data_IF_074177473708
#
_entry.id   IF_074177473708
#
_cell.length_a   1.000
_cell.length_b   1.000
_cell.length_c   1.000
_cell.angle_alpha   90.00
_cell.angle_beta   90.00
_cell.angle_gamma   90.00
#
_symmetry.space_group_name_H-M   'P 1'
#
loop_
_entity.id
_entity.type
_entity.pdbx_description
1 polymer ?
#
# COMPACT_ATOMS: atom_id res chain seq x y z
N UNK A 1 -51.18 6.11 -40.23
CA UNK A 1 -50.67 7.07 -39.45
C UNK A 1 -50.51 6.56 -38.08
N UNK A 2 -51.47 6.17 -37.35
CA UNK A 2 -51.69 6.21 -36.03
C UNK A 2 -50.94 5.04 -34.86
N UNK A 3 -50.74 4.23 -36.08
CA UNK A 3 -49.46 2.97 -35.50
C UNK A 3 -48.21 3.12 -35.50
N UNK A 4 -47.55 3.95 -36.15
CA UNK A 4 -46.36 4.67 -36.51
C UNK A 4 -46.02 5.54 -35.13
N UNK A 5 -47.01 6.59 -34.88
CA UNK A 5 -46.91 7.72 -33.40
C UNK A 5 -46.90 7.10 -32.73
N UNK A 6 -47.92 5.54 -32.40
CA UNK A 6 -47.80 4.73 -31.30
C UNK A 6 -46.34 3.98 -30.81
N UNK A 7 -45.55 3.99 -31.99
CA UNK A 7 -44.79 2.73 -31.46
C UNK A 7 -43.38 4.15 -31.39
N UNK A 8 -43.44 5.28 -31.80
CA UNK A 8 -42.38 6.59 -31.66
C UNK A 8 -42.44 6.64 -30.40
N UNK A 9 -43.65 6.93 -29.62
CA UNK A 9 -43.94 7.49 -28.51
C UNK A 9 -43.76 6.19 -27.13
N UNK A 10 -43.63 5.44 -27.65
CA UNK A 10 -43.24 3.77 -26.98
C UNK A 10 -41.09 3.59 -26.88
N UNK A 11 -41.02 4.18 -28.15
CA UNK A 11 -39.56 3.80 -28.02
C UNK A 11 -38.62 5.25 -27.22
N UNK A 12 -39.38 6.42 -27.43
CA UNK A 12 -39.43 8.12 -26.43
C UNK A 12 -39.58 7.60 -25.48
N UNK A 13 -40.72 6.51 -24.59
CA UNK A 13 -40.67 6.46 -23.13
C UNK A 13 -39.66 5.45 -22.91
N UNK A 14 -39.23 4.31 -23.69
CA UNK A 14 -38.01 3.38 -23.01
C UNK A 14 -36.42 3.97 -22.79
N UNK A 15 -36.54 5.19 -24.05
CA UNK A 15 -35.31 6.39 -24.05
C UNK A 15 -35.55 7.32 -22.69
N UNK A 16 -36.13 7.54 -22.17
CA UNK A 16 -36.72 8.36 -20.73
C UNK A 16 -36.36 7.39 -19.87
N UNK A 17 -37.23 6.45 -19.55
CA UNK A 17 -36.69 5.63 -18.28
C UNK A 17 -35.26 4.73 -18.63
N UNK A 18 -34.21 5.06 -19.41
CA UNK A 18 -32.70 4.32 -18.82
C UNK A 18 -32.38 5.59 -17.81
N UNK A 19 -31.78 4.51 -16.89
CA UNK A 19 -31.69 5.37 -16.26
C UNK A 19 -30.09 6.16 -15.85
N UNK A 20 -30.24 7.07 -16.73
CA UNK A 20 -28.80 7.82 -16.56
C UNK A 20 -28.39 7.41 -15.35
N UNK A 21 -27.52 6.45 -15.42
CA UNK A 21 -26.45 6.45 -14.05
C UNK A 21 -26.07 7.41 -13.46
N UNK A 22 -26.55 8.62 -13.00
CA UNK A 22 -26.12 9.32 -11.81
C UNK A 22 -24.41 8.97 -11.32
N UNK A 23 -23.38 8.29 -12.10
CA UNK A 23 -22.50 8.06 -11.87
C UNK A 23 -22.47 9.14 -10.45
N UNK A 24 -22.80 8.48 -9.37
CA UNK A 24 -21.93 9.30 -7.65
C UNK A 24 -20.64 9.40 -8.01
N UNK A 25 -20.38 10.91 -7.58
CA UNK A 25 -18.91 11.21 -8.24
C UNK A 25 -18.77 10.44 -6.31
N UNK A 26 -17.44 9.60 -6.28
CA UNK A 26 -17.31 9.41 -5.06
C UNK A 26 -16.70 10.56 -4.43
N UNK A 27 -17.52 11.43 -3.60
CA UNK A 27 -17.67 12.05 -2.77
C UNK A 27 -16.57 11.69 -1.44
N UNK A 28 -15.73 12.96 -0.95
CA UNK A 28 -15.04 12.47 -0.02
C UNK A 28 -16.07 11.99 1.17
N UNK A 29 -15.59 10.65 1.53
CA UNK A 29 -16.50 9.71 2.70
C UNK A 29 -16.10 10.68 3.95
N UNK A 30 -17.19 10.49 4.74
CA UNK A 30 -17.73 11.06 5.79
C UNK A 30 -16.54 11.16 6.65
N UNK A 31 -16.29 12.20 7.54
CA UNK A 31 -15.06 12.36 8.55
C UNK A 31 -15.93 11.37 9.73
N UNK A 32 -15.34 10.09 10.10
CA UNK A 32 -15.30 8.98 10.95
C UNK A 32 -15.55 9.64 12.50
N UNK A 33 -16.78 9.43 13.00
CA UNK A 33 -17.19 10.11 14.08
C UNK A 33 -15.76 9.88 15.34
N UNK A 34 -15.40 8.29 15.33
CA UNK A 34 -14.02 7.70 15.68
C UNK A 34 -13.00 7.59 15.06
N UNK A 35 -11.99 7.09 15.80
CA UNK A 35 -11.27 6.10 14.99
C UNK A 35 -10.39 7.09 13.72
N UNK A 36 -10.47 8.09 13.78
CA UNK A 36 -9.93 8.82 12.59
C UNK A 36 -8.69 8.52 11.80
N UNK A 37 -7.82 7.85 12.55
CA UNK A 37 -6.27 7.19 12.43
C UNK A 37 -6.53 6.45 11.14
N UNK A 38 -7.37 5.90 10.70
CA UNK A 38 -7.74 4.54 9.74
C UNK A 38 -9.11 4.71 8.96
N UNK A 39 -8.94 4.89 7.95
CA UNK A 39 -10.38 4.58 6.80
C UNK A 39 -9.77 3.71 5.42
N UNK A 40 -10.48 2.86 5.34
CA UNK A 40 -10.06 1.83 4.40
C UNK A 40 -11.57 1.51 3.61
N UNK A 41 -12.23 2.34 2.81
CA UNK A 41 -13.13 2.10 2.10
C UNK A 41 -13.06 1.37 0.91
N UNK A 42 -11.56 1.25 0.58
CA UNK A 42 -10.77 0.11 -0.37
C UNK A 42 -10.88 -1.28 0.01
N UNK A 43 -10.69 -1.29 1.66
CA UNK A 43 -10.85 -2.66 1.92
C UNK A 43 -9.85 -3.37 1.48
N UNK A 44 -8.35 -3.07 1.31
CA UNK A 44 -6.91 -3.43 1.14
C UNK A 44 -6.46 -3.70 2.84
N UNK A 45 -6.76 -3.04 3.71
CA UNK A 45 -6.27 -2.85 4.96
C UNK A 45 -6.60 -4.42 5.84
N UNK A 46 -5.36 -5.41 6.40
CA UNK A 46 -5.37 -5.74 7.01
C UNK A 46 -5.89 -5.15 8.93
N UNK A 47 -6.55 -6.58 9.39
CA UNK A 47 -7.48 -5.75 10.75
C UNK A 47 -5.91 -5.51 11.54
N UNK A 48 -4.89 -6.32 11.92
CA UNK A 48 -3.80 -6.27 12.39
C UNK A 48 -3.16 -4.46 11.70
N UNK A 49 -2.93 -4.31 10.88
CA UNK A 49 -2.79 -3.00 10.09
C UNK A 49 -3.72 -2.02 10.65
N UNK A 50 -4.65 -2.16 10.62
CA UNK A 50 -5.49 -0.91 11.29
C UNK A 50 -5.15 -0.56 12.49
N UNK A 51 -5.56 -1.94 13.23
CA UNK A 51 -4.94 -1.54 15.00
C UNK A 51 -3.25 -1.40 14.74
N UNK A 52 -2.46 -1.34 14.18
CA UNK A 52 -1.19 -0.30 14.35
C UNK A 52 -1.29 0.75 14.05
N UNK A 53 -1.83 1.02 13.00
CA UNK A 53 -1.85 2.74 12.50
C UNK A 53 -2.85 3.21 13.79
N UNK A 54 -4.28 2.92 14.47
CA UNK A 54 -5.07 3.49 15.23
C UNK A 54 -3.77 3.69 16.69
N UNK A 55 -3.10 2.65 16.98
CA UNK A 55 -2.69 2.31 18.37
C UNK A 55 -1.40 3.47 18.16
N UNK A 56 -0.70 3.60 17.18
CA UNK A 56 0.55 4.82 17.15
C UNK A 56 0.03 5.62 17.03
N UNK A 57 -0.45 6.22 15.72
CA UNK A 57 -1.65 7.55 15.51
C UNK A 57 -1.82 7.97 16.65
N UNK A 58 -2.87 7.36 17.54
CA UNK A 58 -3.56 7.81 18.38
C UNK A 58 -2.32 8.20 19.44
N UNK A 59 -1.30 7.40 19.81
CA UNK A 59 -0.25 7.41 21.12
C UNK A 59 0.45 9.01 20.44
N UNK A 60 0.86 8.80 19.26
CA UNK A 60 1.54 9.92 18.22
C UNK A 60 0.95 11.39 19.17
N UNK A 61 -0.55 11.48 19.06
CA UNK A 61 -1.51 12.50 18.92
C UNK A 61 -1.59 12.74 20.08
N UNK A 62 -1.80 12.12 21.15
CA UNK A 62 -1.74 12.54 22.77
C UNK A 62 0.01 13.08 23.30
N UNK A 63 0.57 12.97 22.31
CA UNK A 63 2.11 13.61 22.61
C UNK A 63 2.35 14.95 21.96
N UNK A 64 2.16 14.97 20.72
CA UNK A 64 1.96 15.64 19.82
C UNK A 64 1.07 16.69 19.44
N UNK A 65 -0.17 16.60 19.39
CA UNK A 65 -1.35 16.91 18.42
C UNK A 65 -1.42 16.54 17.59
N UNK A 66 -0.34 16.31 16.62
CA UNK A 66 -0.12 15.72 15.20
C UNK A 66 -0.84 14.19 14.74
N UNK A 67 -1.74 14.52 13.81
CA UNK A 67 -2.64 13.33 13.47
C UNK A 67 -2.55 12.84 12.33
N UNK A 68 -1.92 11.72 12.11
CA UNK A 68 -1.16 10.70 11.05
C UNK A 68 -1.97 9.74 10.78
N UNK A 69 -3.02 10.57 9.67
CA UNK A 69 -4.27 9.67 9.11
C UNK A 69 -3.94 8.40 7.69
N UNK A 70 -4.24 7.08 7.55
CA UNK A 70 -4.42 6.65 6.58
C UNK A 70 -5.65 6.43 5.60
N UNK A 71 -6.07 6.84 4.74
CA UNK A 71 -7.12 6.95 3.84
C UNK A 71 -7.11 6.27 2.78
N UNK A 72 -7.97 4.76 2.50
CA UNK A 72 -7.84 3.81 1.26
C UNK A 72 -9.18 3.85 0.75
N UNK A 73 -9.22 4.68 -0.77
CA UNK A 73 -10.60 4.89 -1.85
C UNK A 73 -10.52 3.94 -2.41
N UNK A 74 -11.51 3.58 -3.20
CA UNK A 74 -11.43 2.59 -4.26
C UNK A 74 -10.80 3.40 -5.86
N UNK A 75 -11.44 4.51 -5.57
CA UNK A 75 -11.12 5.58 -7.32
C UNK A 75 -11.22 7.03 -6.45
N UNK A 76 -11.10 8.09 -7.16
CA UNK A 76 -11.01 8.87 -6.87
C UNK A 76 -11.78 9.92 -7.93
N UNK A 77 -12.49 9.12 -8.99
CA UNK A 77 -13.39 9.15 -9.97
C UNK A 77 -13.56 10.48 -10.70
N UNK A 78 -11.82 10.59 -10.96
CA UNK A 78 -11.54 11.52 -12.18
C UNK A 78 -10.97 12.74 -11.30
N UNK A 79 -11.08 12.69 -10.24
CA UNK A 79 -10.06 14.31 -9.55
C UNK A 79 -8.67 13.90 -9.16
N UNK A 80 -8.27 15.02 -9.30
CA UNK A 80 -6.73 14.98 -8.65
C UNK A 80 -6.19 14.17 -7.78
N UNK A 81 -5.09 13.44 -7.02
CA UNK A 81 -5.14 13.00 -6.05
C UNK A 81 -4.57 13.97 -5.44
N UNK A 82 -3.83 15.08 -5.75
CA UNK A 82 -3.52 16.66 -5.04
C UNK A 82 -5.03 16.66 -4.38
N UNK A 83 -6.06 17.33 -5.65
CA UNK A 83 -7.34 18.19 -4.96
C UNK A 83 -7.50 17.11 -3.81
N UNK A 84 -8.09 16.17 -4.46
CA UNK A 84 -8.68 14.82 -2.79
C UNK A 84 -8.09 15.10 -1.87
N UNK A 85 -6.76 14.72 -1.77
CA UNK A 85 -6.10 14.67 -0.79
C UNK A 85 -6.31 15.93 0.21
N UNK A 86 -6.13 17.12 -0.64
CA UNK A 86 -6.24 18.40 0.28
C UNK A 86 -7.31 18.91 0.78
N UNK A 87 -8.72 18.54 -0.31
CA UNK A 87 -9.90 18.59 0.58
C UNK A 87 -10.30 17.72 1.72
N UNK A 88 -10.15 16.10 1.91
CA UNK A 88 -10.00 15.32 3.15
C UNK A 88 -8.93 15.81 4.15
N UNK A 89 -8.10 16.46 3.77
CA UNK A 89 -7.07 17.09 4.73
C UNK A 89 -7.91 18.24 5.59
N UNK A 90 -8.29 19.34 4.56
CA UNK A 90 -9.20 20.65 5.27
C UNK A 90 -10.26 20.09 5.84
N UNK A 91 -11.43 19.17 5.05
CA UNK A 91 -13.02 18.92 5.69
C UNK A 91 -12.91 18.09 7.02
N UNK A 92 -11.88 17.05 6.86
CA UNK A 92 -11.43 16.04 8.38
C UNK A 92 -11.03 16.92 9.16
N UNK A 93 -10.17 18.25 9.02
CA UNK A 93 -9.35 19.17 9.63
C UNK A 93 -8.59 17.92 10.38
N UNK A 94 -7.76 17.45 9.79
CA UNK A 94 -6.90 16.63 9.99
C UNK A 94 -5.65 17.89 10.76
N UNK A 95 -5.05 17.24 12.27
CA UNK A 95 -4.01 17.77 12.73
C UNK A 95 -4.65 18.40 13.61
N UNK A 96 -3.76 19.48 14.84
CA UNK A 96 -4.25 20.29 15.70
C UNK A 96 -4.01 21.81 14.66
N UNK A 97 -5.75 22.78 14.63
CA UNK A 97 -5.87 23.83 13.94
C UNK A 97 -4.87 24.91 13.72
N UNK A 98 -4.47 25.45 15.08
CA UNK A 98 -2.89 25.80 15.28
C UNK A 98 -1.70 25.68 14.45
N UNK A 99 -1.15 24.63 15.25
CA UNK A 99 -0.25 23.82 14.75
C UNK A 99 -0.12 23.58 13.17
N UNK A 100 -1.34 23.05 12.61
CA UNK A 100 -1.35 22.72 11.14
C UNK A 100 -0.72 21.21 10.96
N UNK A 101 -0.50 20.63 11.84
CA UNK A 101 0.35 19.43 12.10
C UNK A 101 -0.42 18.16 11.30
N UNK A 102 -1.32 18.41 10.61
CA UNK A 102 -1.90 16.57 9.69
C UNK A 102 -0.53 16.32 8.86
N UNK A 103 -1.21 14.85 8.96
CA UNK A 103 -0.64 14.16 7.81
C UNK A 103 -1.71 13.22 7.31
N UNK A 104 -2.02 12.96 5.88
CA UNK A 104 -2.73 12.13 5.14
C UNK A 104 -1.89 11.26 4.45
N UNK A 105 -1.98 9.76 4.56
CA UNK A 105 -1.54 9.00 3.64
C UNK A 105 -2.60 8.56 2.53
N UNK A 106 -2.63 9.00 1.62
CA UNK A 106 -4.27 8.30 0.76
C UNK A 106 -3.69 7.72 -0.33
N UNK A 107 -4.13 6.63 -0.81
CA UNK A 107 -4.32 5.62 -1.35
C UNK A 107 -5.66 5.37 -2.27
N UNK A 108 -5.57 5.56 -3.68
CA UNK A 108 -6.85 5.22 -4.44
C UNK A 108 -6.46 3.96 -5.65
N UNK A 109 -7.24 2.70 -5.20
CA UNK A 109 -6.31 1.53 -5.32
C UNK A 109 -6.80 0.92 -6.86
N UNK A 110 -8.13 1.27 -7.55
CA UNK A 110 -8.21 1.27 -9.11
C UNK A 110 -7.07 2.38 -9.79
N UNK A 111 -7.17 3.67 -9.19
CA UNK A 111 -6.41 4.18 -10.32
C UNK A 111 -5.03 4.47 -9.81
N UNK A 112 -4.40 2.93 -9.04
CA UNK A 112 -3.12 2.92 -8.86
C UNK A 112 -2.80 4.31 -8.66
N UNK A 113 -3.10 5.36 -7.75
CA UNK A 113 -2.41 6.27 -7.21
C UNK A 113 -2.22 6.59 -5.78
N UNK A 114 -1.16 7.16 -5.55
CA UNK A 114 -1.00 7.44 -3.70
C UNK A 114 -0.17 8.98 -3.69
N UNK A 115 -0.28 9.70 -2.29
CA UNK A 115 -0.10 10.48 -2.08
C UNK A 115 0.17 10.96 -0.37
N UNK A 116 1.29 10.94 0.18
CA UNK A 116 1.30 11.92 1.58
C UNK A 116 1.44 13.71 1.57
N UNK A 117 -0.44 14.00 2.03
CA UNK A 117 -0.53 15.21 2.46
C UNK A 117 0.18 15.92 3.38
N UNK A 118 0.95 16.97 3.85
CA UNK A 118 1.19 17.44 5.10
C UNK A 118 0.97 18.79 5.21
N UNK A 119 0.08 18.84 6.33
CA UNK A 119 0.22 19.95 6.68
C UNK A 119 1.62 21.28 7.03
N UNK A 120 0.76 22.73 7.01
CA UNK A 120 1.97 23.67 6.85
C UNK A 120 3.26 23.37 8.23
N UNK A 121 2.59 23.14 8.80
CA UNK A 121 3.22 22.83 10.43
C UNK A 121 4.78 22.17 10.94
N UNK A 122 4.61 20.99 9.56
CA UNK A 122 4.77 19.67 9.43
C UNK A 122 6.25 19.68 7.72
N UNK A 123 5.71 21.04 7.02
CA UNK A 123 6.44 21.09 5.78
C UNK A 123 7.96 20.80 5.85
N UNK A 124 8.43 21.35 7.42
CA UNK A 124 10.12 21.57 7.89
C UNK A 124 10.89 20.00 8.51
N UNK A 125 9.73 19.17 8.89
CA UNK A 125 9.81 17.72 9.15
C UNK A 125 9.47 16.83 7.74
N UNK A 126 8.80 16.96 7.43
CA UNK A 126 8.75 16.13 6.14
C UNK A 126 7.83 17.01 4.87
N UNK A 127 9.22 17.08 4.08
CA UNK A 127 9.14 17.83 2.94
C UNK A 127 8.26 17.26 1.78
N UNK A 128 7.67 17.98 0.83
CA UNK A 128 7.64 16.92 -0.59
C UNK A 128 8.17 15.94 -1.15
N UNK A 129 9.79 16.45 -0.95
CA UNK A 129 10.75 15.47 -1.48
C UNK A 129 11.08 14.27 -0.54
N UNK A 130 10.62 14.82 0.71
CA UNK A 130 10.88 13.64 1.70
C UNK A 130 9.27 12.56 1.40
N UNK A 131 8.71 12.90 1.51
CA UNK A 131 7.17 12.30 1.20
C UNK A 131 7.27 11.94 -0.39
N UNK A 132 8.15 11.91 -1.53
CA UNK A 132 8.18 11.37 -2.02
C UNK A 132 8.75 10.55 -2.43
N UNK A 133 9.92 10.13 -1.69
CA UNK A 133 11.38 9.21 -1.81
C UNK A 133 10.51 8.39 -0.64
N UNK A 134 9.54 8.27 0.54
CA UNK A 134 8.49 7.58 1.31
C UNK A 134 7.70 6.62 0.22
N UNK A 135 7.10 6.88 -0.67
CA UNK A 135 6.43 6.40 -1.67
C UNK A 135 7.08 5.73 -2.49
N UNK A 136 8.09 6.16 -3.08
CA UNK A 136 8.94 5.57 -4.03
C UNK A 136 9.55 4.19 -3.46
N UNK A 137 9.95 4.17 -2.06
CA UNK A 137 10.94 3.20 -1.27
C UNK A 137 10.26 2.25 -0.63
N UNK A 138 9.19 2.27 -0.06
CA UNK A 138 8.44 2.11 0.84
C UNK A 138 7.05 1.80 0.48
N UNK A 139 6.21 2.52 -0.24
CA UNK A 139 5.12 1.64 -0.69
C UNK A 139 5.38 1.06 -2.30
N UNK A 140 5.59 2.10 -3.36
CA UNK A 140 5.30 1.72 -4.43
C UNK A 140 5.82 -0.39 -4.84
N UNK A 141 7.01 -0.49 -4.24
CA UNK A 141 7.41 -1.46 -4.60
C UNK A 141 6.28 -2.71 -4.18
N UNK A 142 5.51 -2.85 -3.36
CA UNK A 142 4.57 -3.49 -2.65
C UNK A 142 3.51 -3.00 -3.55
N UNK A 143 2.85 -2.00 -4.04
CA UNK A 143 2.17 -1.85 -4.64
C UNK A 143 1.71 -2.68 -6.16
N UNK A 144 3.30 -2.57 -6.29
CA UNK A 144 3.54 -2.85 -8.12
C UNK A 144 3.06 -4.66 -7.92
N UNK A 145 3.52 -5.04 -6.23
CA UNK A 145 2.48 -6.53 -6.57
C UNK A 145 1.59 -7.24 -6.11
N UNK A 146 0.76 -5.95 -5.97
CA UNK A 146 -0.61 -5.65 -5.75
C UNK A 146 -0.70 -5.93 -4.14
N UNK A 147 0.29 -5.92 -3.04
CA UNK A 147 0.06 -5.75 -1.94
C UNK A 147 -0.29 -4.57 -1.37
N UNK A 148 -0.99 -3.73 -1.16
CA UNK A 148 -1.34 -2.93 -0.66
C UNK A 148 -1.34 -2.21 1.00
N UNK A 149 -1.82 -4.03 1.69
CA UNK A 149 -0.88 -3.50 3.20
C UNK A 149 -0.06 -3.35 3.83
N UNK A 150 1.00 -4.12 3.13
CA UNK A 150 2.48 -3.87 2.94
C UNK A 150 3.21 -2.71 2.91
N UNK A 151 2.48 -2.33 1.68
CA UNK A 151 2.94 -1.28 1.45
C UNK A 151 2.14 0.44 1.90
N UNK A 152 1.27 0.48 2.47
CA UNK A 152 0.57 1.46 3.11
C UNK A 152 1.39 1.48 4.72
N UNK A 153 1.60 0.17 5.20
CA UNK A 153 1.92 0.09 6.45
C UNK A 153 3.40 0.06 6.71
N UNK A 154 4.18 -0.18 5.35
CA UNK A 154 5.64 0.22 5.59
C UNK A 154 5.80 1.88 5.18
N UNK A 155 4.80 2.43 4.71
CA UNK A 155 4.79 4.37 4.32
C UNK A 155 4.73 4.90 5.59
N UNK A 156 3.46 4.18 6.30
CA UNK A 156 2.86 5.15 7.37
C UNK A 156 3.68 4.52 8.69
N UNK A 157 4.59 3.46 8.19
CA UNK A 157 5.83 3.37 9.36
C UNK A 157 7.39 4.24 9.46
N UNK A 158 7.29 4.79 8.04
CA UNK A 158 8.69 5.13 7.49
C UNK A 158 7.85 7.40 8.26
N UNK A 159 6.72 7.28 7.72
CA UNK A 159 6.46 8.84 8.10
C UNK A 159 5.78 8.77 9.69
N UNK A 160 5.64 8.01 10.64
CA UNK A 160 5.57 7.68 11.65
C UNK A 160 6.76 8.06 12.34
N UNK A 161 7.52 7.17 11.99
CA UNK A 161 9.26 7.90 12.96
C UNK A 161 9.85 9.01 12.10
N UNK A 162 9.19 9.73 10.74
CA UNK A 162 9.92 11.23 10.47
C UNK A 162 9.44 11.39 11.64
N UNK A 163 8.23 12.16 11.70
CA UNK A 163 7.30 12.81 12.45
C UNK A 163 7.37 13.03 13.79
N UNK A 164 7.95 11.33 14.17
CA UNK A 164 8.07 11.42 15.90
C UNK A 164 9.69 11.76 15.93
N UNK A 165 10.75 11.68 15.40
CA UNK A 165 11.85 12.29 15.68
C UNK A 165 12.30 14.01 15.18
N UNK A 166 10.77 14.62 14.49
CA UNK A 166 10.86 15.90 14.19
C UNK A 166 10.30 16.50 15.18
N UNK A 167 9.54 16.06 16.48
CA UNK A 167 8.96 16.13 18.04
C UNK A 167 10.15 15.29 18.89
N UNK A 168 11.82 15.47 18.71
CA UNK A 168 12.41 14.86 19.68
C UNK A 168 12.18 13.30 20.57
N UNK A 169 10.96 12.57 19.82
CA UNK A 169 10.89 11.26 20.23
C UNK A 169 10.98 10.00 19.50
N UNK A 170 11.15 9.00 20.04
CA UNK A 170 11.60 7.42 19.33
C UNK A 170 9.94 6.92 19.09
N UNK A 171 9.56 6.15 17.87
CA UNK A 171 8.58 5.69 18.00
C UNK A 171 8.24 4.01 19.31
N UNK A 172 9.33 4.18 19.76
CA UNK A 172 9.87 3.35 21.32
C UNK A 172 9.13 3.95 22.13
N UNK A 173 9.03 5.19 22.33
CA UNK A 173 8.81 6.19 23.41
C UNK A 173 6.97 5.78 23.28
N UNK A 174 6.86 5.69 22.23
CA UNK A 174 4.88 6.02 22.18
C UNK A 174 4.31 4.88 23.29
N UNK A 175 3.18 5.23 23.81
CA UNK A 175 2.97 3.59 25.04
C UNK A 175 2.03 3.28 24.08
N UNK A 176 2.53 2.44 23.63
CA UNK A 176 1.46 1.61 22.67
C UNK A 176 1.37 0.09 23.75
N UNK A 177 0.03 -0.31 24.36
CA UNK A 177 -0.18 -1.43 24.74
C UNK A 177 -0.22 -2.65 23.47
N UNK A 178 0.24 -3.72 23.34
CA UNK A 178 0.07 -4.86 22.64
C UNK A 178 0.34 -5.01 21.09
N UNK A 179 0.53 -4.39 20.57
CA UNK A 179 0.76 -4.06 19.18
C UNK A 179 2.50 -4.70 19.10
N UNK A 180 3.16 -5.19 18.02
CA UNK A 180 4.53 -5.46 17.45
C UNK A 180 4.64 -4.01 17.02
N UNK A 181 5.93 -3.18 17.06
CA UNK A 181 6.18 -2.38 16.98
C UNK A 181 6.43 -1.74 15.07
N UNK A 182 5.59 -1.18 14.50
CA UNK A 182 5.80 -1.19 13.14
C UNK A 182 7.07 -0.72 13.11
N UNK A 183 7.90 -1.53 11.94
CA UNK A 183 9.10 -1.71 11.73
C UNK A 183 8.89 -1.43 10.43
N UNK A 184 9.37 -0.33 9.34
CA UNK A 184 9.66 -0.84 8.15
C UNK A 184 10.69 -2.02 7.90
N UNK A 185 9.77 -2.85 7.07
CA UNK A 185 10.51 -3.53 6.92
C UNK A 185 11.76 -2.91 5.72
N UNK A 186 12.92 -3.26 6.48
CA UNK A 186 13.86 -3.30 5.44
C UNK A 186 13.78 -3.94 4.63
N UNK A 187 13.84 -3.51 3.26
CA UNK A 187 13.69 -4.35 2.12
C UNK A 187 15.08 -5.28 2.28
N UNK A 188 14.72 -6.64 2.82
CA UNK A 188 16.07 -7.07 2.88
C UNK A 188 16.73 -7.02 1.35
N UNK A 189 17.84 -6.25 1.54
CA UNK A 189 18.88 -6.44 0.31
C UNK A 189 19.54 -7.79 0.07
N UNK A 190 18.58 -8.21 -0.83
CA UNK A 190 18.54 -9.62 -1.80
C UNK A 190 20.24 -9.53 -1.46
N UNK A 191 20.97 -11.15 -0.99
CA UNK A 191 22.30 -11.12 -0.56
C UNK A 191 23.08 -10.11 -1.55
N UNK A 192 24.14 -9.23 -0.37
CA UNK A 192 25.19 -8.61 -1.37
C UNK A 192 26.12 -9.08 -2.81
N UNK A 193 25.18 -8.15 -3.61
CA UNK A 193 26.27 -8.80 -5.00
C UNK A 193 27.43 -9.55 -4.77
N UNK A 194 28.44 -9.40 -4.06
CA UNK A 194 29.64 -9.96 -3.58
C UNK A 194 29.25 -11.74 -3.06
N UNK A 195 27.99 -11.57 -2.33
CA UNK A 195 27.51 -12.88 -1.68
C UNK A 195 27.15 -13.29 -2.91
N UNK A 196 26.15 -12.89 -3.64
CA UNK A 196 25.35 -13.66 -4.86
C UNK A 196 26.73 -14.07 -6.09
N UNK A 197 27.96 -13.47 -6.26
CA UNK A 197 28.97 -13.57 -7.03
C UNK A 197 29.67 -14.37 -6.05
N UNK A 198 30.60 -15.03 -4.82
CA UNK A 198 30.50 -16.41 -4.11
C UNK A 198 29.67 -17.52 -4.07
N UNK A 199 28.70 -17.14 -4.22
CA UNK A 199 28.10 -18.16 -4.69
C UNK A 199 27.54 -18.56 -6.37
N UNK A 200 27.34 -18.02 -6.80
CA UNK A 200 27.66 -18.21 -8.56
C UNK A 200 29.17 -18.57 -8.64
N UNK A 201 29.69 -17.84 -8.48
CA UNK A 201 30.91 -18.75 -8.78
C UNK A 201 31.25 -19.79 -7.99
N UNK A 202 31.23 -19.93 -6.68
CA UNK A 202 31.23 -21.75 -6.04
C UNK A 202 30.10 -22.52 -6.89
N UNK A 203 28.78 -22.33 -7.65
CA UNK A 203 28.51 -23.32 -8.42
C UNK A 203 29.07 -23.22 -9.74
N UNK A 204 29.81 -22.45 -10.66
CA UNK A 204 30.38 -22.78 -11.21
C UNK A 204 31.96 -23.42 -11.02
N UNK A 205 32.65 -23.36 -10.22
CA UNK A 205 33.44 -24.23 -9.56
C UNK A 205 33.10 -25.59 -9.59
N UNK A 206 31.99 -25.56 -8.71
CA UNK A 206 31.86 -27.30 -8.47
C UNK A 206 31.50 -27.78 -9.82
N UNK A 207 30.66 -27.22 -10.86
CA UNK A 207 30.36 -27.68 -11.91
C UNK A 207 31.83 -27.81 -13.28
N UNK A 208 32.43 -27.15 -13.19
CA UNK A 208 34.02 -27.37 -13.17
C UNK A 208 34.81 -28.57 -12.92
N UNK A 209 34.85 -28.78 -11.53
CA UNK A 209 35.50 -29.94 -11.17
C UNK A 209 34.70 -31.11 -11.32
N UNK A 210 33.37 -31.35 -11.31
CA UNK A 210 32.61 -32.41 -11.79
C UNK A 210 32.79 -32.89 -13.14
N UNK A 211 32.99 -31.52 -13.80
CA UNK A 211 33.58 -31.91 -15.15
C UNK A 211 34.44 -32.67 -15.31
N UNK A 212 35.92 -32.02 -14.56
CA UNK A 212 36.80 -32.79 -14.59
C UNK A 212 37.33 -34.22 -13.88
N UNK A 213 36.77 -33.94 -12.78
CA UNK A 213 36.95 -35.47 -11.95
C UNK A 213 36.00 -36.48 -12.27
N UNK A 214 34.85 -36.29 -12.58
CA UNK A 214 33.55 -37.32 -13.08
C UNK A 214 32.80 -36.97 -14.07
N UNK A 215 33.39 -36.33 -14.93
CA UNK A 215 32.95 -36.26 -16.55
C UNK A 215 31.49 -35.45 -16.45
N UNK A 216 31.46 -34.99 -15.40
CA UNK A 216 30.01 -34.38 -15.81
C UNK A 216 28.78 -35.36 -14.68
N UNK A 217 28.90 -36.61 -14.30
CA UNK A 217 28.03 -37.56 -14.24
C UNK A 217 27.42 -37.05 -12.68
N UNK A 218 28.10 -36.19 -11.84
CA UNK A 218 27.11 -36.01 -10.66
C UNK A 218 26.00 -35.23 -11.32
N UNK A 219 26.28 -33.95 -12.28
CA UNK A 219 25.31 -32.72 -12.43
C UNK A 219 24.69 -33.17 -13.57
N UNK A 220 24.62 -34.76 -14.42
CA UNK A 220 23.63 -35.41 -14.94
C UNK A 220 22.43 -36.02 -13.81
N UNK A 221 23.29 -36.73 -12.80
CA UNK A 221 22.22 -37.42 -11.87
C UNK A 221 21.37 -36.65 -11.15
N UNK A 222 21.76 -35.29 -10.82
CA UNK A 222 20.67 -34.31 -9.79
C UNK A 222 20.05 -34.03 -11.05
N UNK A 223 20.36 -33.44 -12.23
CA UNK A 223 19.59 -33.06 -13.29
C UNK A 223 18.60 -33.78 -13.75
N UNK A 224 18.71 -34.94 -14.00
CA UNK A 224 18.15 -36.32 -13.83
C UNK A 224 16.60 -36.49 -12.61
N UNK A 225 17.14 -36.70 -11.42
CA UNK A 225 16.56 -36.32 -9.95
C UNK A 225 15.73 -35.31 -10.07
N UNK A 226 15.95 -34.10 -10.85
CA UNK A 226 15.19 -32.97 -10.05
C UNK A 226 14.02 -33.29 -11.45
N UNK A 227 14.21 -33.53 -12.75
CA UNK A 227 13.55 -33.09 -13.57
C UNK A 227 12.69 -34.42 -13.98
N UNK A 228 12.75 -35.43 -13.36
CA UNK A 228 12.36 -37.06 -13.15
C UNK A 228 11.92 -37.49 -11.77
N UNK A 229 11.78 -37.26 -11.20
CA UNK A 229 11.01 -37.34 -9.86
C UNK A 229 10.03 -36.65 -9.29
N UNK A 230 9.69 -35.80 -10.15
CA UNK A 230 7.86 -35.14 -10.42
C UNK A 230 7.28 -35.82 -10.77
N UNK A 231 7.03 -36.74 -11.65
CA UNK A 231 6.23 -37.65 -12.66
C UNK A 231 5.72 -38.96 -12.46
N UNK A 232 4.47 -39.09 -10.73
CA UNK A 232 4.52 -40.67 -10.80
C UNK A 232 3.76 -40.61 -9.55
N UNK A 233 2.15 -40.50 -10.15
CA UNK A 233 1.29 -40.71 -8.91
C UNK A 233 -0.59 -40.56 -9.26
N UNK A 234 -0.66 -40.61 -10.35
CA UNK A 234 -2.33 -40.88 -10.66
C UNK A 234 -2.33 -42.53 -10.60
N UNK A 235 -2.90 -42.82 -8.90
CA UNK A 235 -3.84 -44.02 -9.33
C UNK A 235 -5.33 -43.96 -9.49
N UNK A 236 -5.94 -43.94 -10.54
CA UNK A 236 -7.98 -44.27 -10.51
C UNK A 236 -7.84 -45.54 -9.55
N UNK A 237 -8.89 -45.35 -9.26
CA UNK A 237 -10.00 -46.32 -8.84
C UNK A 237 -11.39 -46.22 -9.18
N UNK A 238 -11.96 -47.26 -10.16
CA UNK A 238 -13.50 -47.42 -10.49
C UNK A 238 -14.54 -47.47 -9.40
#
# INVERSE_FOLDING_TARGET
>A
MKKKLLWLLLVLQVIFFLPWGLGQAAGIPPKPARDIYVVDEAGVLSSRTKQIILAYSSALAKRTKTQVVVLTVPTLDGESIEDYGLSVLREWGIGDKKENNGVLLLVATKDRKSRIEVGYGLEGVLPDGLTGRIQDQYMLPSFRKGNYDEGILNGYSAVLQTVAKGYGLSVKDLPVEGTSQPQPQEQSEGLPFLTRLILFGGIVLLFLVDRLLFGGAIFRTLLYLFFFRGGGRGGGFG
#
